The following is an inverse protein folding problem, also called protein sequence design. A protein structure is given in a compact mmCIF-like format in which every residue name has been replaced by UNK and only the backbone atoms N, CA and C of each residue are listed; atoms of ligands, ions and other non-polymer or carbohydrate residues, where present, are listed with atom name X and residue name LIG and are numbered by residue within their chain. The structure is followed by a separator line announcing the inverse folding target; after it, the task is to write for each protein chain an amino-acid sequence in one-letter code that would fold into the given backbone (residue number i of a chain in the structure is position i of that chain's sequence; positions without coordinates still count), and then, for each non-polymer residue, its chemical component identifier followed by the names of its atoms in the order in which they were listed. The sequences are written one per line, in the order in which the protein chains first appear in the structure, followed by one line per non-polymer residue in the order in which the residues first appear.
data_IF_810702725774
#
_entry.id   IF_810702725774
#
_cell.length_a   1.000
_cell.length_b   1.000
_cell.length_c   1.000
_cell.angle_alpha   90.00
_cell.angle_beta   90.00
_cell.angle_gamma   90.00
#
_symmetry.space_group_name_H-M   'P 1'
#
loop_
_entity.id
_entity.type
_entity.pdbx_description
1 polymer ?
#
# COMPACT_ATOMS: atom_id res chain seq x y z
N UNK A 1 6.77 8.84 23.31
CA UNK A 1 6.45 8.52 21.85
C UNK A 1 7.39 9.27 20.80
N UNK A 2 7.55 8.47 19.86
CA UNK A 2 8.21 9.07 19.35
C UNK A 2 8.17 10.10 18.06
N UNK A 3 7.39 11.06 18.66
CA UNK A 3 7.28 10.91 17.37
C UNK A 3 7.21 11.52 16.07
N UNK A 4 8.78 11.15 16.18
CA UNK A 4 9.52 11.44 15.03
C UNK A 4 9.12 10.88 13.74
N UNK A 5 8.42 10.17 14.27
CA UNK A 5 8.63 8.98 13.10
C UNK A 5 6.93 9.59 12.39
N UNK A 6 6.80 10.52 11.41
CA UNK A 6 5.95 11.04 11.11
C UNK A 6 4.86 9.93 10.93
N UNK A 7 5.59 8.91 9.65
CA UNK A 7 4.55 7.72 9.16
C UNK A 7 4.15 6.94 10.06
N UNK A 8 4.78 7.03 11.61
CA UNK A 8 4.42 6.15 12.50
C UNK A 8 2.89 7.16 13.27
N UNK A 9 2.61 7.99 12.51
CA UNK A 9 1.58 9.23 12.85
C UNK A 9 -0.30 8.19 12.57
N UNK A 10 0.32 7.19 12.12
CA UNK A 10 -1.29 6.60 11.37
C UNK A 10 -0.99 4.89 11.84
N UNK A 11 -2.38 4.28 11.72
CA UNK A 11 -2.71 2.99 12.15
C UNK A 11 -3.00 2.15 11.27
N UNK A 12 -3.16 2.62 9.49
CA UNK A 12 -3.30 1.98 8.55
C UNK A 12 -2.06 0.88 8.44
N UNK A 13 -1.96 -0.23 7.90
CA UNK A 13 -1.65 -1.31 7.30
C UNK A 13 -1.87 -1.87 5.81
N UNK A 14 -0.73 -1.88 5.01
CA UNK A 14 -0.67 -1.87 3.76
C UNK A 14 -0.69 -3.28 3.50
N UNK A 15 -1.62 -4.48 2.55
CA UNK A 15 -1.25 -5.63 2.73
C UNK A 15 -1.24 -6.02 1.23
N UNK A 16 -0.07 -5.03 0.59
CA UNK A 16 -0.03 -5.09 -0.91
C UNK A 16 1.05 -6.48 -1.25
N UNK A 17 1.75 -6.67 -0.03
CA UNK A 17 3.17 -7.84 -0.01
C UNK A 17 1.82 -9.07 -0.23
N UNK A 18 0.90 -9.37 1.02
CA UNK A 18 0.31 -10.29 0.23
C UNK A 18 -0.60 -10.54 -0.68
N UNK A 19 -1.54 -9.52 -1.53
CA UNK A 19 -1.88 -9.75 -2.64
C UNK A 19 -1.26 -9.70 -3.68
N UNK A 20 0.07 -9.20 -3.90
CA UNK A 20 1.20 -9.71 -5.05
C UNK A 20 1.76 -10.87 -5.02
N UNK A 21 1.31 -11.30 -3.79
CA UNK A 21 2.02 -13.36 -3.60
C UNK A 21 0.41 -14.31 -4.12
N UNK A 22 -0.48 -14.04 -3.68
CA UNK A 22 -1.57 -14.50 -4.29
C UNK A 22 -1.69 -13.96 -5.66
N UNK A 23 -1.53 -12.86 -5.74
CA UNK A 23 -1.67 -12.95 -8.31
C UNK A 23 -0.02 -13.58 -8.57
N UNK A 24 0.47 -13.88 -7.85
CA UNK A 24 1.76 -13.86 -8.65
C UNK A 24 2.35 -12.94 -9.57
N UNK A 25 2.39 -11.81 -8.48
CA UNK A 25 2.73 -10.78 -9.31
C UNK A 25 4.00 -10.22 -8.41
N UNK A 26 4.99 -9.62 -9.38
CA UNK A 26 5.99 -8.91 -8.71
C UNK A 26 5.60 -7.37 -8.22
N UNK A 27 6.00 -6.30 -7.60
CA UNK A 27 6.30 -5.25 -7.42
C UNK A 27 6.80 -4.72 -8.54
N UNK A 28 7.65 -5.22 -9.30
CA UNK A 28 8.15 -4.20 -10.55
C UNK A 28 6.89 -4.87 -11.36
N UNK A 29 6.46 -5.32 -11.57
CA UNK A 29 5.28 -5.65 -12.34
C UNK A 29 4.38 -4.75 -12.34
N UNK A 30 3.94 -4.40 -10.91
CA UNK A 30 2.93 -3.62 -10.64
C UNK A 30 3.01 -2.33 -10.84
N UNK A 31 4.18 -1.80 -10.48
CA UNK A 31 4.30 -0.65 -10.80
C UNK A 31 4.46 0.27 -12.23
N UNK A 32 4.78 -0.97 -13.21
CA UNK A 32 4.55 -0.83 -14.67
C UNK A 32 3.26 -0.55 -14.63
N UNK A 33 2.35 -1.72 -14.01
CA UNK A 33 0.92 -1.48 -14.38
C UNK A 33 -0.10 -0.38 -14.03
N UNK A 34 0.27 0.37 -13.48
CA UNK A 34 -0.20 1.28 -12.23
C UNK A 34 0.62 2.82 -12.60
N UNK A 35 1.63 2.74 -13.47
CA UNK A 35 2.43 3.77 -13.56
C UNK A 35 2.83 4.44 -12.51
N UNK A 36 3.56 3.83 -11.28
CA UNK A 36 3.45 4.62 -10.31
C UNK A 36 5.39 3.82 -10.11
N UNK A 37 6.18 4.70 -9.26
CA UNK A 37 7.34 4.62 -9.93
C UNK A 37 7.70 3.14 -8.38
N UNK A 38 8.52 2.06 -8.79
CA UNK A 38 9.09 1.34 -7.59
C UNK A 38 8.95 1.63 -6.32
N UNK A 39 9.73 3.11 -5.83
CA UNK A 39 10.48 3.39 -5.04
C UNK A 39 8.71 3.93 -3.95
N UNK A 40 8.22 4.50 -4.95
CA UNK A 40 7.21 5.19 -4.20
C UNK A 40 5.61 4.32 -3.64
N UNK A 41 5.66 2.90 -4.40
CA UNK A 41 5.06 1.32 -4.29
C UNK A 41 5.82 0.68 -3.18
N UNK A 42 7.06 0.94 -2.82
CA UNK A 42 7.72 -0.17 -1.76
C UNK A 42 7.76 0.83 -0.37
N UNK A 43 7.49 1.79 -0.23
CA UNK A 43 7.09 3.08 0.47
C UNK A 43 5.76 2.95 0.90
N UNK A 44 5.23 2.31 -0.18
CA UNK A 44 3.37 2.25 0.56
C UNK A 44 3.26 1.17 1.43
N UNK A 45 4.15 0.00 0.48
CA UNK A 45 4.18 -1.75 0.95
C UNK A 45 4.38 -1.74 2.48
N UNK A 46 5.60 -0.56 2.75
CA UNK A 46 6.06 -1.15 3.97
C UNK A 46 5.83 -0.08 4.98
N UNK A 47 4.23 0.18 4.86
CA UNK A 47 3.50 1.40 5.73
C UNK A 47 3.73 2.59 6.30
N UNK A 48 4.97 3.01 5.12
CA UNK A 48 5.41 4.41 5.16
C UNK A 48 4.85 5.66 4.45
N UNK A 49 4.37 5.50 3.65
CA UNK A 49 3.23 6.28 2.91
C UNK A 49 2.77 6.96 4.22
N UNK A 50 2.23 8.19 3.70
CA UNK A 50 1.73 9.68 4.66
C UNK A 50 0.89 9.68 3.95
N UNK A 51 0.04 9.62 2.92
CA UNK A 51 -0.96 9.68 2.07
C UNK A 51 -0.66 8.72 0.25
N UNK A 52 -1.88 8.73 -0.07
CA UNK A 52 -1.84 7.93 -1.28
C UNK A 52 -2.82 8.76 -2.10
N UNK A 53 -2.96 8.85 -3.31
CA UNK A 53 -3.90 9.53 -4.12
C UNK A 53 -5.29 8.71 -4.70
N UNK A 54 -6.27 8.93 -4.57
CA UNK A 54 -7.16 8.15 -4.85
C UNK A 54 -7.16 7.49 -6.32
N UNK A 55 -6.82 8.33 -7.40
CA UNK A 55 -6.47 7.67 -8.58
C UNK A 55 -5.27 6.51 -8.59
N UNK A 56 -4.23 6.50 -7.98
CA UNK A 56 -3.11 5.33 -7.21
C UNK A 56 -3.71 4.23 -6.85
N UNK A 57 -4.65 4.40 -6.04
CA UNK A 57 -5.34 3.40 -5.15
C UNK A 57 -6.16 2.81 -6.00
N UNK A 58 -7.43 3.21 -6.97
CA UNK A 58 -7.90 2.74 -7.92
C UNK A 58 -7.11 1.73 -8.78
N UNK A 59 -5.91 2.50 -9.51
CA UNK A 59 -5.17 1.64 -9.91
C UNK A 59 -4.12 0.49 -9.44
N UNK A 60 -3.98 0.39 -8.19
CA UNK A 60 -3.77 -0.49 -7.69
C UNK A 60 -4.80 -1.62 -7.58
N UNK A 61 -6.19 -1.26 -7.35
CA UNK A 61 -6.98 -2.40 -6.63
C UNK A 61 -7.36 -2.47 -8.11
N UNK A 62 -7.89 -2.02 -9.11
CA UNK A 62 -7.42 -2.39 -10.70
C UNK A 62 -6.77 -3.30 -11.08
N UNK A 63 -5.87 -2.76 -10.97
CA UNK A 63 -4.60 -4.21 -11.24
C UNK A 63 -4.77 -5.40 -10.61
N UNK A 64 -5.00 -5.33 -9.47
CA UNK A 64 -5.18 -6.68 -8.52
C UNK A 64 -6.48 -6.91 -8.23
N UNK A 65 -7.01 -6.53 -8.73
CA UNK A 65 -8.86 -7.01 -9.06
C UNK A 65 -9.34 -7.03 -7.72
N UNK A 66 -8.87 -6.15 -6.73
CA UNK A 66 -9.18 -6.47 -5.28
C UNK A 66 -10.06 -4.84 -4.85
N UNK A 67 -10.70 -5.04 -3.58
CA UNK A 67 -11.22 -3.89 -2.86
C UNK A 67 -10.18 -3.22 -2.05
N UNK A 68 -10.75 -1.74 -1.77
CA UNK A 68 -9.95 -1.11 -0.85
C UNK A 68 -9.56 -1.78 0.18
N UNK A 69 -10.54 -2.38 1.06
CA UNK A 69 -10.96 -2.69 2.29
C UNK A 69 -9.24 -4.56 2.33
N UNK A 70 -9.07 -4.50 0.82
CA UNK A 70 -8.49 -5.77 1.31
C UNK A 70 -6.77 -5.39 0.65
N UNK A 71 -6.61 -4.01 0.19
CA UNK A 71 -5.06 -4.12 0.39
C UNK A 71 -4.89 -2.96 1.46
N UNK A 72 -5.61 -1.71 1.87
CA UNK A 72 -5.54 -1.12 2.94
C UNK A 72 -6.38 -1.50 4.60
N UNK A 73 -5.73 -2.08 5.58
CA UNK A 73 -7.01 -1.97 6.88
C UNK A 73 -6.26 -1.30 7.62
N UNK A 74 -7.48 -1.23 8.91
CA UNK A 74 -6.68 -0.43 10.15
C UNK A 74 -6.06 -1.29 11.16
N UNK A 75 -5.20 -0.90 11.91
CA UNK A 75 -4.57 -1.48 12.73
C UNK A 75 -5.14 -1.29 14.07
N UNK A 76 -6.10 -2.36 14.59
CA UNK A 76 -6.87 -1.86 15.96
C UNK A 76 -5.92 -1.72 16.73
N UNK A 77 -5.25 -2.74 17.03
CA UNK A 77 -4.16 -2.80 18.10
C UNK A 77 -3.43 -1.58 18.55
N UNK A 78 -3.65 -0.22 17.26
CA UNK A 78 -2.93 0.95 17.36
C UNK A 78 -4.14 2.27 18.42
N UNK A 79 -4.98 1.08 18.83
CA UNK A 79 -6.34 2.24 19.60
C UNK A 79 -6.90 1.64 21.03
#
# INVERSE_FOLDING_TARGET
MSPAEPDEGHAIHCRLDELLAERGMTLTELSERVGVSLVNLSVLKNNRARAIRFSTLTAICGVLNCGVGESLEMDRRAF
#
